data_IF_406395353596
#
_entry.id   IF_406395353596
#
_cell.length_a   1.000
_cell.length_b   1.000
_cell.length_c   1.000
_cell.angle_alpha   90.00
_cell.angle_beta   90.00
_cell.angle_gamma   90.00
#
_symmetry.space_group_name_H-M   'P 1'
#
loop_
_entity.id
_entity.type
_entity.pdbx_description
1 polymer ?
#
# COMPACT_ATOMS: atom_id res chain seq x y z
N UNK A 1 23.39 -11.36 -21.79
CA UNK A 1 21.83 -11.81 -21.72
C UNK A 1 21.19 -12.69 -20.28
N UNK A 2 21.86 -13.79 -19.94
CA UNK A 2 20.87 -14.74 -19.24
C UNK A 2 21.28 -13.90 -17.72
N UNK A 3 22.75 -12.71 -17.59
CA UNK A 3 23.32 -12.93 -16.42
C UNK A 3 22.34 -11.21 -15.53
N UNK A 4 21.84 -10.37 -17.27
CA UNK A 4 21.57 -9.42 -16.69
C UNK A 4 19.27 -9.46 -16.59
N UNK A 5 19.06 -10.93 -16.66
CA UNK A 5 18.09 -11.03 -16.60
C UNK A 5 17.58 -11.46 -15.13
N UNK A 6 18.73 -12.61 -14.75
CA UNK A 6 18.82 -12.55 -13.59
C UNK A 6 19.13 -11.34 -12.34
N UNK A 7 19.43 -10.69 -12.61
CA UNK A 7 20.24 -9.42 -12.15
C UNK A 7 18.81 -8.70 -11.79
N UNK A 8 18.09 -8.54 -12.91
CA UNK A 8 16.74 -7.78 -12.69
C UNK A 8 15.86 -8.09 -11.63
N UNK A 9 15.69 -9.72 -11.98
CA UNK A 9 14.81 -10.38 -11.45
C UNK A 9 15.50 -10.17 -9.49
N UNK A 10 15.95 -10.49 -9.12
CA UNK A 10 16.58 -10.42 -8.02
C UNK A 10 16.66 -8.78 -7.28
N UNK A 11 16.96 -8.02 -8.23
CA UNK A 11 16.20 -6.22 -7.82
C UNK A 11 15.30 -6.23 -7.42
N UNK A 12 14.16 -6.29 -8.41
CA UNK A 12 13.23 -6.51 -7.56
C UNK A 12 12.56 -7.35 -6.89
N UNK A 13 12.82 -8.35 -6.65
CA UNK A 13 12.15 -9.98 -5.46
C UNK A 13 12.97 -8.73 -4.01
N UNK A 14 13.75 -8.08 -4.35
CA UNK A 14 14.85 -7.89 -3.27
C UNK A 14 14.03 -6.65 -2.64
N UNK A 15 13.48 -5.47 -3.64
CA UNK A 15 12.63 -4.27 -3.38
C UNK A 15 11.36 -4.89 -3.06
N UNK A 16 10.47 -5.82 -3.04
CA UNK A 16 9.34 -6.18 -2.83
C UNK A 16 9.38 -7.20 -1.60
N UNK A 17 10.32 -7.77 -1.20
CA UNK A 17 10.32 -8.09 0.54
C UNK A 17 10.63 -6.75 1.01
N UNK A 18 11.91 -6.26 0.52
CA UNK A 18 11.89 -4.64 1.57
C UNK A 18 11.15 -4.06 1.99
N UNK A 19 9.68 -3.79 0.76
CA UNK A 19 8.55 -3.14 0.68
C UNK A 19 7.94 -3.54 2.22
N UNK A 20 7.70 -5.22 1.96
CA UNK A 20 6.61 -5.86 2.57
C UNK A 20 7.30 -5.96 3.92
N UNK A 21 8.34 -5.65 4.23
CA UNK A 21 9.01 -6.01 5.90
C UNK A 21 9.05 -4.45 6.26
N UNK A 22 9.00 -3.18 5.66
CA UNK A 22 9.15 -2.04 6.07
C UNK A 22 7.68 -1.61 6.29
N UNK A 23 6.24 -2.04 5.33
CA UNK A 23 4.64 -1.87 5.87
C UNK A 23 4.32 -2.73 6.80
N UNK A 24 4.96 -3.85 7.43
CA UNK A 24 4.63 -4.84 8.34
C UNK A 24 4.44 -4.09 9.82
N UNK A 25 5.32 -3.35 10.14
CA UNK A 25 5.70 -2.72 11.56
C UNK A 25 3.94 -1.53 11.08
N UNK A 26 4.23 -0.43 10.36
CA UNK A 26 2.95 0.39 9.76
C UNK A 26 1.58 -0.40 10.08
N UNK A 27 1.54 -1.47 9.35
CA UNK A 27 0.42 -1.89 9.13
C UNK A 27 -0.67 -2.68 10.89
N UNK A 28 0.27 -3.10 11.39
CA UNK A 28 0.25 -3.92 12.49
C UNK A 28 -0.09 -2.97 13.64
N UNK A 29 0.34 -2.03 13.54
CA UNK A 29 -0.31 -0.70 14.73
C UNK A 29 -1.27 -0.27 14.13
N UNK A 30 -1.84 0.16 12.66
CA UNK A 30 -2.94 0.16 12.34
C UNK A 30 -3.92 -0.68 12.47
N UNK A 31 -3.73 -1.31 12.50
CA UNK A 31 -4.83 -2.98 12.32
C UNK A 31 -4.98 -3.16 13.88
N UNK A 32 -4.11 -3.24 14.68
CA UNK A 32 -4.63 -3.13 16.31
C UNK A 32 -5.21 -1.75 17.09
N UNK A 33 -5.02 -0.85 16.71
CA UNK A 33 -5.71 0.43 16.70
C UNK A 33 -7.21 0.30 16.15
N UNK A 34 -7.16 -0.37 15.26
CA UNK A 34 -8.47 -0.95 14.57
C UNK A 34 -9.11 -1.60 15.26
N UNK A 35 -8.88 -2.78 15.70
CA UNK A 35 -9.21 -3.98 17.21
C UNK A 35 -9.68 -3.47 18.18
N UNK A 36 -8.83 -2.46 18.84
CA UNK A 36 -9.01 -2.05 19.95
C UNK A 36 -9.81 -1.00 19.68
N UNK A 37 -10.92 -0.14 18.41
CA UNK A 37 -11.87 0.32 18.71
C UNK A 37 -13.25 -0.18 18.75
N UNK A 38 -12.94 -1.69 18.66
CA UNK A 38 -14.41 -2.62 18.60
C UNK A 38 -14.72 -2.71 20.20
N UNK A 39 -15.69 -1.93 20.03
CA UNK A 39 -16.71 -2.27 21.48
C UNK A 39 -16.41 -3.42 22.22
N UNK A 40 -15.93 -3.57 23.32
CA UNK A 40 -16.20 -4.48 24.35
C UNK A 40 -17.52 -6.18 24.54
N UNK A 41 -18.43 -5.14 24.32
CA UNK A 41 -19.77 -5.50 24.45
C UNK A 41 -20.40 -6.53 23.28
N UNK A 42 -19.71 -6.08 22.04
CA UNK A 42 -19.95 -7.30 21.53
C UNK A 42 -19.47 -8.52 21.66
N UNK A 43 -18.22 -8.68 21.89
CA UNK A 43 -17.73 -9.60 22.71
C UNK A 43 -18.33 -10.41 23.97
N UNK A 44 -18.94 -9.81 24.22
CA UNK A 44 -19.37 -10.26 26.07
C UNK A 44 -20.68 -10.30 25.65
N UNK A 45 -21.39 -10.25 24.35
CA UNK A 45 -22.31 -10.87 23.99
C UNK A 45 -22.27 -11.91 23.37
N UNK A 46 -21.42 -12.41 22.73
CA UNK A 46 -20.95 -13.36 21.35
C UNK A 46 -20.50 -14.47 22.98
N UNK A 47 -19.88 -14.00 24.20
CA UNK A 47 -20.04 -14.92 25.27
C UNK A 47 -20.79 -15.81 25.81
N UNK A 48 -21.86 -14.87 26.03
CA UNK A 48 -22.99 -15.39 26.57
C UNK A 48 -23.70 -16.28 25.73
N UNK A 49 -23.78 -16.66 24.48
CA UNK A 49 -24.09 -16.89 23.03
C UNK A 49 -23.76 -18.33 23.38
N UNK A 50 -22.26 -18.29 23.86
CA UNK A 50 -21.15 -19.75 23.93
C UNK A 50 -20.42 -19.70 22.74
N UNK A 51 -20.17 -18.71 22.32
CA UNK A 51 -19.27 -18.55 20.33
C UNK A 51 -17.74 -18.81 20.66
N UNK A 52 -17.58 -19.51 20.22
CA UNK A 52 -16.03 -20.07 19.96
C UNK A 52 -14.99 -18.37 19.41
N UNK A 53 -14.26 -18.71 19.72
CA UNK A 53 -12.50 -17.47 19.12
C UNK A 53 -12.84 -17.31 18.03
N UNK A 54 -12.99 -18.36 17.37
CA UNK A 54 -12.93 -18.42 15.86
C UNK A 54 -14.42 -17.97 15.06
N UNK A 55 -15.64 -17.90 15.64
CA UNK A 55 -16.80 -17.26 15.25
C UNK A 55 -16.91 -15.99 16.00
N UNK A 56 -16.13 -15.47 16.97
CA UNK A 56 -15.98 -14.04 17.23
C UNK A 56 -14.86 -13.42 16.37
N UNK A 57 -14.20 -14.18 15.96
CA UNK A 57 -13.00 -13.45 15.36
C UNK A 57 -13.86 -13.08 13.64
N UNK A 58 -14.62 -14.32 12.84
CA UNK A 58 -15.22 -14.08 11.39
C UNK A 58 -16.64 -13.29 11.57
N UNK A 59 -17.27 -13.36 13.18
CA UNK A 59 -18.48 -12.64 12.75
C UNK A 59 -18.70 -11.18 13.39
N UNK A 60 -17.90 -10.80 14.57
CA UNK A 60 -17.37 -9.78 15.24
C UNK A 60 -15.92 -8.99 14.34
N UNK A 61 -14.96 -9.47 14.58
CA UNK A 61 -13.98 -8.82 14.40
C UNK A 61 -13.65 -8.51 13.29
N UNK A 62 -14.05 -9.42 12.16
CA UNK A 62 -13.81 -9.52 10.66
C UNK A 62 -14.23 -7.85 10.10
N UNK A 63 -16.08 -8.74 10.33
CA UNK A 63 -16.99 -7.55 9.70
C UNK A 63 -16.31 -5.85 10.29
N UNK A 64 -16.26 -5.65 11.43
CA UNK A 64 -16.03 -4.46 12.01
C UNK A 64 -14.49 -3.52 11.82
N UNK A 65 -13.59 -4.49 11.44
CA UNK A 65 -12.70 -4.17 10.67
C UNK A 65 -12.28 -3.53 9.30
N UNK A 66 -13.43 -4.33 8.52
CA UNK A 66 -13.75 -3.33 7.36
C UNK A 66 -13.07 -2.11 6.72
N UNK A 67 -13.81 -1.61 7.95
CA UNK A 67 -13.25 -0.02 7.59
C UNK A 67 -11.71 0.34 7.85
N UNK A 68 -10.98 -0.15 8.30
CA UNK A 68 -9.47 -0.56 8.82
C UNK A 68 -8.97 -1.20 7.99
N UNK A 69 -9.72 -2.19 7.42
CA UNK A 69 -8.75 -2.60 6.26
C UNK A 69 -9.09 -1.96 4.95
N UNK A 70 -9.91 -1.32 4.64
CA UNK A 70 -10.14 -0.05 3.42
C UNK A 70 -9.53 0.96 3.86
N UNK A 71 -9.24 1.54 5.11
CA UNK A 71 -8.14 2.43 4.78
C UNK A 71 -6.79 1.90 4.48
N UNK A 72 -6.17 0.70 5.59
CA UNK A 72 -4.97 0.56 5.60
C UNK A 72 -4.78 0.28 3.88
N UNK A 73 -5.76 -0.62 3.25
CA UNK A 73 -5.04 -0.53 1.74
C UNK A 73 -5.54 0.48 0.75
N UNK A 74 -6.00 2.02 1.00
CA UNK A 74 -5.71 2.91 0.37
C UNK A 74 -4.84 3.50 0.15
N UNK A 75 -4.41 3.76 1.52
CA UNK A 75 -2.74 4.50 2.18
C UNK A 75 -1.57 3.63 1.61
N UNK A 76 -1.61 1.85 1.90
CA UNK A 76 -0.53 1.36 0.88
C UNK A 76 -0.91 1.52 -0.11
N UNK A 77 -1.99 1.48 -0.75
CA UNK A 77 -1.87 1.74 -2.61
C UNK A 77 -1.10 2.92 -2.89
N UNK A 78 -1.71 4.06 -2.38
CA UNK A 78 -1.25 5.48 -2.53
C UNK A 78 0.71 5.45 -1.83
N UNK A 79 0.93 5.13 -1.06
CA UNK A 79 2.44 4.60 -0.75
C UNK A 79 2.96 3.84 -1.77
N UNK A 80 2.61 2.80 -1.97
CA UNK A 80 3.36 2.46 -3.34
C UNK A 80 3.33 2.86 -4.85
N UNK A 81 2.54 3.80 -5.30
CA UNK A 81 2.48 4.38 -6.46
C UNK A 81 3.54 5.42 -6.35
N UNK A 82 3.39 6.00 -4.99
CA UNK A 82 4.51 7.29 -4.67
C UNK A 82 5.69 6.62 -4.28
N UNK A 83 6.17 5.19 -4.16
CA UNK A 83 7.36 4.84 -3.88
C UNK A 83 8.61 5.06 -4.26
N UNK A 84 9.47 6.23 -4.04
CA UNK A 84 10.81 6.65 -4.70
C UNK A 84 12.13 6.16 -4.08
N UNK A 85 11.78 6.45 -2.47
CA UNK A 85 13.01 6.56 -2.05
C UNK A 85 13.50 4.53 -2.16
N UNK A 86 13.13 3.92 -1.68
CA UNK A 86 14.06 2.28 -1.87
C UNK A 86 14.21 2.25 -3.43
N UNK A 87 13.58 2.78 -4.46
CA UNK A 87 13.98 2.69 -5.96
C UNK A 87 15.23 3.52 -6.23
N UNK A 88 14.92 4.47 -5.73
CA UNK A 88 16.48 5.63 -5.31
C UNK A 88 17.90 4.87 -5.25
N UNK A 89 17.89 4.31 -3.42
CA UNK A 89 18.55 3.40 -3.17
C UNK A 89 19.27 2.41 -3.25
N UNK A 90 18.10 1.32 -3.68
CA UNK A 90 18.34 -0.11 -4.28
C UNK A 90 18.65 -0.28 -5.79
N UNK A 91 18.03 0.44 -7.15
CA UNK A 91 18.55 0.76 -8.05
C UNK A 91 19.08 1.55 -8.56
N UNK A 92 20.85 1.54 -8.02
CA UNK A 92 21.80 2.57 -8.79
C UNK A 92 21.59 2.35 -9.81
N UNK A 93 21.19 3.70 -10.45
CA UNK A 93 21.22 4.29 -12.05
C UNK A 93 20.44 3.23 -13.08
N UNK A 94 19.08 3.07 -12.12
CA UNK A 94 18.02 2.63 -12.15
C UNK A 94 17.76 1.34 -12.27
N UNK A 95 19.18 0.87 -12.03
CA UNK A 95 19.20 -1.11 -12.22
C UNK A 95 19.62 -1.35 -13.16
N UNK A 96 19.81 -2.29 -13.46
CA UNK A 96 20.07 -3.19 -14.98
C UNK A 96 18.92 -2.81 -15.91
N UNK A 97 19.17 -2.52 -17.23
CA UNK A 97 18.48 -2.24 -17.94
C UNK A 97 17.51 -1.11 -18.01
N UNK A 98 17.46 -0.66 -16.91
CA UNK A 98 16.50 0.22 -15.96
C UNK A 98 15.46 -0.38 -15.43
N UNK A 99 15.41 -1.20 -15.00
CA UNK A 99 14.52 -2.18 -14.52
C UNK A 99 13.63 -1.46 -12.94
N UNK A 100 14.51 -0.83 -12.66
CA UNK A 100 14.13 0.11 -11.57
C UNK A 100 13.72 1.32 -11.69
N UNK A 101 13.34 1.94 -12.95
CA UNK A 101 13.03 3.18 -13.56
C UNK A 101 11.57 3.45 -13.19
N UNK A 102 11.08 3.90 -12.13
CA UNK A 102 9.11 4.12 -11.38
C UNK A 102 9.17 4.93 -11.62
N UNK A 103 7.87 5.42 -12.18
CA UNK A 103 7.59 6.75 -12.47
C UNK A 103 7.70 8.26 -11.79
N UNK A 104 8.26 7.90 -10.44
CA UNK A 104 8.63 8.54 -8.97
C UNK A 104 10.03 9.31 -9.95
N UNK A 105 10.85 8.07 -10.09
CA UNK A 105 12.37 8.01 -10.41
C UNK A 105 12.45 8.47 -11.64
N UNK A 106 11.25 8.77 -12.75
CA UNK A 106 11.88 9.16 -14.06
C UNK A 106 11.08 10.46 -13.82
N UNK A 107 9.95 11.30 -12.73
CA UNK A 107 9.96 12.80 -12.67
C UNK A 107 11.03 13.07 -12.01
N UNK A 108 11.55 12.43 -11.01
CA UNK A 108 12.85 13.24 -10.23
C UNK A 108 14.04 13.37 -11.75
N UNK A 109 14.22 12.28 -12.38
CA UNK A 109 15.12 12.67 -13.42
C UNK A 109 14.74 13.53 -14.46
N UNK A 110 13.89 13.41 -14.54
CA UNK A 110 13.24 14.87 -15.45
C UNK A 110 13.48 16.36 -15.17
N UNK A 111 12.73 16.42 -14.05
CA UNK A 111 12.95 17.60 -13.03
C UNK A 111 14.25 18.28 -12.91
N UNK A 112 15.18 17.39 -12.27
CA UNK A 112 16.70 17.34 -11.33
C UNK A 112 17.64 17.40 -12.61
N UNK A 113 17.85 15.96 -13.12
CA UNK A 113 18.67 15.75 -14.28
C UNK A 113 18.52 16.26 -15.80
N UNK A 114 17.68 16.40 -16.27
CA UNK A 114 17.14 17.27 -17.39
C UNK A 114 16.69 18.55 -17.07
N UNK A 115 16.52 18.80 -15.81
CA UNK A 115 15.76 20.01 -15.73
C UNK A 115 14.61 20.67 -16.39
N UNK A 116 13.93 19.90 -16.79
CA UNK A 116 12.63 19.95 -17.65
C UNK A 116 11.64 20.35 -16.71
N UNK A 117 11.39 20.89 -16.06
CA UNK A 117 10.47 21.21 -14.65
C UNK A 117 8.85 21.29 -15.05
N UNK A 118 8.60 21.64 -16.43
CA UNK A 118 7.08 21.61 -17.59
C UNK A 118 6.78 20.13 -17.40
N UNK A 119 7.72 19.58 -18.36
CA UNK A 119 7.27 17.97 -18.46
C UNK A 119 7.12 16.95 -17.13
N UNK A 120 8.15 17.48 -16.21
CA UNK A 120 8.09 16.73 -14.76
C UNK A 120 6.45 16.87 -14.10
N UNK A 121 5.89 18.32 -14.09
CA UNK A 121 4.84 18.96 -13.98
C UNK A 121 3.55 17.57 -14.17
N UNK A 122 3.72 17.89 -15.68
CA UNK A 122 2.99 16.81 -16.63
C UNK A 122 2.90 15.66 -15.79
N UNK A 123 3.93 14.88 -15.89
CA UNK A 123 3.78 13.61 -15.37
C UNK A 123 3.05 13.62 -14.01
N UNK A 124 3.81 14.53 -12.97
CA UNK A 124 3.49 14.22 -11.66
C UNK A 124 1.90 14.13 -11.15
N UNK A 125 1.19 15.07 -12.50
CA UNK A 125 -0.04 15.52 -12.46
C UNK A 125 -0.71 14.27 -13.00
N UNK A 126 -0.38 13.45 -14.62
CA UNK A 126 -0.68 12.39 -14.54
C UNK A 126 -0.93 10.94 -13.51
N UNK A 127 0.27 11.25 -12.87
CA UNK A 127 0.37 10.00 -11.46
C UNK A 127 -0.37 10.79 -10.67
N UNK A 128 -0.77 11.99 -10.27
CA UNK A 128 -1.71 12.11 -9.37
C UNK A 128 -3.61 11.45 -9.94
N UNK A 129 -3.31 11.85 -10.71
CA UNK A 129 -4.93 11.23 -11.81
C UNK A 129 -5.31 9.55 -11.50
N UNK A 130 -4.12 9.10 -11.82
CA UNK A 130 -3.90 7.60 -11.88
C UNK A 130 -4.33 7.69 -10.02
N UNK A 131 -3.63 7.89 -9.34
CA UNK A 131 -3.97 7.59 -7.70
C UNK A 131 -5.38 7.61 -7.57
N UNK A 132 -5.44 8.92 -8.04
CA UNK A 132 -6.71 9.49 -7.68
C UNK A 132 -8.00 8.88 -7.95
N UNK A 133 -8.02 8.56 -9.08
CA UNK A 133 -8.31 7.62 -10.17
C UNK A 133 -9.05 5.76 -9.17
N UNK A 134 -7.68 5.73 -8.88
CA UNK A 134 -7.46 4.21 -8.40
C UNK A 134 -8.26 3.72 -7.03
N UNK A 135 -7.65 5.07 -6.30
CA UNK A 135 -8.49 5.65 -4.96
C UNK A 135 -9.36 5.23 -4.85
N UNK A 136 -10.52 5.85 -5.62
CA UNK A 136 -12.12 6.47 -5.55
C UNK A 136 -12.58 5.04 -6.00
N UNK A 137 -11.83 4.27 -6.63
CA UNK A 137 -12.87 3.22 -7.65
C UNK A 137 -12.59 1.89 -6.38
N UNK A 138 -11.42 2.09 -5.28
CA UNK A 138 -10.98 1.24 -4.42
C UNK A 138 -11.87 1.61 -3.18
N UNK A 139 -12.47 2.66 -3.20
CA UNK A 139 -13.07 3.02 -1.81
C UNK A 139 -14.66 2.73 -2.77
N UNK A 140 -14.96 2.82 -3.68
CA UNK A 140 -16.48 2.37 -3.75
C UNK A 140 -16.27 0.88 -4.35
N UNK A 141 -15.50 -0.02 -4.07
CA UNK A 141 -15.51 -1.04 -4.41
C UNK A 141 -15.91 -1.60 -2.63
N UNK A 142 -15.02 -1.35 -1.75
CA UNK A 142 -15.17 -1.55 -0.24
C UNK A 142 -16.21 -0.45 0.34
N UNK A 143 -16.84 -0.24 0.03
CA UNK A 143 -18.32 1.06 0.31
C UNK A 143 -18.83 -0.24 1.77
N UNK A 144 -17.94 0.66 2.89
CA UNK A 144 -19.11 -0.17 3.86
C UNK A 144 -20.31 0.65 3.94
N UNK A 145 -21.82 0.04 3.91
CA UNK A 145 -22.94 0.81 4.14
C UNK A 145 -22.73 1.06 6.08
N UNK A 146 -22.89 2.00 6.23
CA UNK A 146 -22.84 2.44 7.60
C UNK A 146 -24.55 2.22 7.99
N UNK A 147 -24.78 1.10 8.17
CA UNK A 147 -26.28 1.19 9.12
C UNK A 147 -25.26 0.98 10.58
N UNK A 148 -25.89 2.14 11.63
CA UNK A 148 -26.07 1.64 12.66
C UNK A 148 -27.41 1.68 13.02
#
# INVERSE_FOLDING_TARGET
AASDVYKRQVLMWSIIVFSIWADIGYNIILFTAGIDGIPGEFYEAADLDGASGWQKFRHITLPLLKRTFTFVTIMTLISHFQAFAQFAVMAVRNGPQNSGLVLTSYIYKTAFETKDMGYASAISLALFMIIMVVSLIQQRANKVEWEY
#
